data_IF_094889773501
#
_entry.id   IF_094889773501
#
_cell.length_a   1.000
_cell.length_b   1.000
_cell.length_c   1.000
_cell.angle_alpha   90.00
_cell.angle_beta   90.00
_cell.angle_gamma   90.00
#
_symmetry.space_group_name_H-M   'P 1'
#
loop_
_entity.id
_entity.type
_entity.pdbx_description
1 polymer ?
#
# COMPACT_ATOMS: atom_id res chain seq x y z
N UNK A 1 -11.01 -8.01 20.92
CA UNK A 1 -10.47 -9.27 20.96
C UNK A 1 -8.81 -9.13 20.59
N UNK A 2 -7.98 -10.46 20.67
CA UNK A 2 -6.70 -10.19 20.16
C UNK A 2 -6.48 -11.74 19.31
N UNK A 3 -5.58 -11.05 18.24
CA UNK A 3 -5.47 -11.91 17.50
C UNK A 3 -3.96 -12.14 17.61
N UNK A 4 -2.96 -13.33 17.33
CA UNK A 4 -1.79 -13.42 16.78
C UNK A 4 -1.57 -14.55 15.82
N UNK A 5 -0.41 -13.77 15.19
CA UNK A 5 -0.38 -14.08 13.48
C UNK A 5 0.77 -14.90 13.62
N UNK A 6 1.23 -16.00 12.67
CA UNK A 6 2.25 -17.32 12.89
C UNK A 6 2.19 -17.33 11.23
N UNK A 7 3.54 -16.84 10.85
CA UNK A 7 3.99 -17.40 9.06
C UNK A 7 5.09 -18.35 9.21
N UNK A 8 4.61 -19.23 9.29
CA UNK A 8 5.61 -20.50 8.92
C UNK A 8 6.36 -20.33 7.28
N UNK A 9 7.73 -20.27 7.54
CA UNK A 9 8.75 -20.57 6.35
C UNK A 9 10.12 -19.74 6.39
N UNK A 10 11.12 -20.99 6.30
CA UNK A 10 12.26 -20.55 6.04
C UNK A 10 12.91 -19.17 5.45
N UNK A 11 12.15 -19.10 3.96
CA UNK A 11 12.32 -17.72 3.27
C UNK A 11 12.11 -16.79 4.00
N UNK A 12 11.32 -16.64 5.00
CA UNK A 12 10.76 -15.52 5.61
C UNK A 12 11.92 -15.13 6.61
N UNK A 13 12.27 -16.17 7.47
CA UNK A 13 13.25 -15.89 8.21
C UNK A 13 14.63 -15.49 7.62
N UNK A 14 15.22 -15.83 6.56
CA UNK A 14 16.10 -15.39 6.21
C UNK A 14 16.08 -14.05 5.32
N UNK A 15 15.11 -13.97 4.96
CA UNK A 15 14.45 -12.38 3.85
C UNK A 15 14.67 -12.58 2.47
N UNK A 16 14.51 -13.85 2.26
CA UNK A 16 14.37 -13.93 0.86
C UNK A 16 13.04 -13.60 0.44
N UNK A 17 11.68 -13.73 1.45
CA UNK A 17 10.67 -13.01 0.37
C UNK A 17 10.17 -12.43 2.03
N UNK A 18 9.42 -11.28 1.42
CA UNK A 18 8.82 -10.34 2.53
C UNK A 18 7.86 -10.60 3.05
N UNK A 19 7.33 -10.81 3.76
CA UNK A 19 6.35 -11.18 4.56
C UNK A 19 5.21 -10.18 4.61
N UNK A 20 4.90 -10.43 3.11
CA UNK A 20 3.11 -9.53 2.80
C UNK A 20 1.82 -9.98 3.72
N UNK A 21 1.89 -11.45 3.59
CA UNK A 21 0.61 -11.66 4.45
C UNK A 21 0.51 -11.58 5.79
N UNK A 22 1.72 -11.28 6.44
CA UNK A 22 1.61 -11.05 7.55
C UNK A 22 0.81 -9.39 7.62
N UNK A 23 1.67 -8.43 7.25
CA UNK A 23 1.05 -7.08 6.44
C UNK A 23 -0.68 -6.60 6.25
N UNK A 24 -0.46 -7.55 5.17
CA UNK A 24 -2.24 -7.80 4.88
C UNK A 24 -3.43 -8.17 5.74
N UNK A 25 -3.28 -8.94 6.71
CA UNK A 25 -4.02 -9.68 7.65
C UNK A 25 -3.69 -9.23 8.98
N UNK A 26 -2.53 -8.34 8.97
CA UNK A 26 -3.05 -7.43 10.09
C UNK A 26 -4.18 -6.22 10.05
N UNK A 27 -3.37 -5.55 8.74
CA UNK A 27 -4.88 -4.63 8.28
C UNK A 27 -5.98 -5.11 8.26
N UNK A 28 -6.40 -6.01 7.49
CA UNK A 28 -7.51 -7.01 7.62
C UNK A 28 -8.55 -7.52 8.70
N UNK A 29 -7.65 -7.87 9.69
CA UNK A 29 -7.80 -8.40 11.44
C UNK A 29 -8.50 -6.88 11.73
N UNK A 30 -7.68 -5.82 11.94
CA UNK A 30 -8.08 -4.76 12.34
C UNK A 30 -9.00 -4.03 11.88
N UNK A 31 -9.16 -3.75 10.55
CA UNK A 31 -10.27 -3.14 10.30
C UNK A 31 -12.01 -4.06 10.54
N UNK A 32 -11.76 -5.41 11.23
CA UNK A 32 -13.12 -5.65 12.25
C UNK A 32 -12.86 -5.47 13.82
N UNK A 33 -11.79 -4.74 14.17
CA UNK A 33 -11.93 -4.88 15.44
C UNK A 33 -10.96 -5.50 15.96
N UNK A 34 -10.43 -6.60 15.43
CA UNK A 34 -9.60 -7.81 16.06
C UNK A 34 -8.25 -7.10 16.21
N UNK A 35 -7.65 -7.15 17.43
CA UNK A 35 -6.25 -6.20 18.00
C UNK A 35 -5.65 -7.62 17.33
N UNK A 36 -4.70 -7.45 16.77
CA UNK A 36 -3.48 -7.78 16.16
C UNK A 36 -2.28 -7.75 17.12
N UNK A 37 -2.36 -8.96 18.62
CA UNK A 37 -1.01 -8.55 19.53
C UNK A 37 0.21 -8.68 19.08
N UNK A 38 0.17 -9.99 18.09
CA UNK A 38 1.95 -9.75 17.52
C UNK A 38 1.64 -11.07 16.26
N UNK A 39 3.05 -10.65 16.02
CA UNK A 39 3.02 -11.36 14.53
C UNK A 39 4.48 -12.14 14.26
N UNK A 40 4.10 -13.31 14.07
CA UNK A 40 5.52 -14.17 14.39
C UNK A 40 5.78 -14.77 13.06
N UNK A 41 6.94 -14.86 12.41
CA UNK A 41 7.61 -15.46 11.68
C UNK A 41 8.60 -16.50 12.01
N UNK A 42 8.33 -17.86 11.73
CA UNK A 42 8.98 -18.62 12.22
C UNK A 42 9.15 -20.28 11.57
N UNK A 43 10.28 -20.68 11.84
CA UNK A 43 10.47 -21.89 11.15
C UNK A 43 9.78 -22.77 10.73
N UNK A 44 10.04 -23.78 9.72
CA UNK A 44 8.92 -25.23 9.40
C UNK A 44 9.29 -26.65 10.15
N UNK A 45 9.66 -26.15 11.40
CA UNK A 45 10.07 -27.44 12.08
C UNK A 45 9.11 -27.56 13.48
N UNK A 46 8.50 -29.21 13.31
CA UNK A 46 7.06 -29.38 13.72
C UNK A 46 7.11 -29.24 15.55
N UNK A 47 8.44 -29.16 16.05
CA UNK A 47 8.26 -29.24 17.77
C UNK A 47 8.53 -26.96 17.71
N UNK A 48 8.41 -26.46 17.11
CA UNK A 48 8.63 -24.97 16.84
C UNK A 48 7.11 -24.40 16.30
N UNK A 49 6.77 -24.89 15.31
CA UNK A 49 4.99 -24.84 15.12
C UNK A 49 4.32 -25.13 16.34
N UNK A 50 4.65 -26.19 16.91
CA UNK A 50 3.92 -27.10 17.65
C UNK A 50 3.71 -26.18 19.12
N UNK A 51 4.65 -25.59 19.34
CA UNK A 51 4.86 -24.79 20.67
C UNK A 51 4.21 -23.42 20.45
N UNK A 52 4.56 -22.45 19.31
CA UNK A 52 4.16 -21.23 18.80
C UNK A 52 2.83 -20.85 18.92
N UNK A 53 2.33 -22.21 18.43
CA UNK A 53 0.74 -22.41 18.45
C UNK A 53 0.18 -22.95 19.56
N UNK A 54 0.85 -23.70 20.45
CA UNK A 54 -0.17 -23.83 21.87
C UNK A 54 0.25 -22.92 22.48
N UNK A 55 1.45 -22.36 22.73
CA UNK A 55 1.65 -20.80 23.67
C UNK A 55 0.33 -19.67 22.66
N UNK A 56 0.06 -19.03 21.31
CA UNK A 56 -0.35 -18.34 21.31
C UNK A 56 -2.27 -18.82 21.39
N UNK A 57 -2.39 -19.94 21.34
CA UNK A 57 -4.05 -19.74 21.80
C UNK A 57 -4.55 -19.69 23.29
N UNK A 58 -3.17 -19.81 24.37
CA UNK A 58 -3.42 -19.80 25.59
C UNK A 58 -3.10 -18.23 25.56
N UNK A 59 -2.98 -17.52 24.46
CA UNK A 59 -2.88 -15.70 24.86
C UNK A 59 -4.17 -14.96 24.02
N UNK A 60 -4.22 -15.54 23.39
CA UNK A 60 -5.31 -14.72 21.90
C UNK A 60 -6.40 -15.99 21.63
N UNK A 61 -7.81 -14.83 21.41
CA UNK A 61 -9.03 -15.83 21.03
C UNK A 61 -8.72 -16.44 19.53
N UNK A 62 -8.17 -15.59 18.80
CA UNK A 62 -7.51 -15.81 17.01
C UNK A 62 -6.36 -16.24 16.82
N UNK A 63 -5.86 -17.17 16.53
CA UNK A 63 -4.61 -17.27 16.16
C UNK A 63 -4.37 -17.91 14.68
N UNK A 64 -4.14 -17.07 13.70
CA UNK A 64 -3.88 -17.55 12.44
C UNK A 64 -2.55 -17.91 11.78
N UNK A 65 -2.31 -19.06 11.50
CA UNK A 65 -1.23 -19.71 11.22
C UNK A 65 -1.29 -19.79 9.77
N UNK A 66 -0.43 -19.63 8.80
CA UNK A 66 -0.21 -19.20 7.19
C UNK A 66 1.47 -20.06 6.88
N UNK A 67 1.05 -20.96 5.74
CA UNK A 67 2.70 -21.62 5.39
C UNK A 67 2.63 -22.66 5.79
N UNK A 68 3.47 -23.61 5.43
CA UNK A 68 3.56 -25.45 5.24
C UNK A 68 2.56 -26.39 5.03
N UNK A 69 1.21 -26.18 4.05
CA UNK A 69 0.44 -26.66 3.65
C UNK A 69 0.36 -26.93 2.24
N UNK A 70 1.21 -27.45 1.67
CA UNK A 70 2.16 -27.53 0.25
C UNK A 70 1.76 -29.32 0.29
N UNK A 71 2.04 -29.56 -1.26
CA UNK A 71 2.56 -31.10 -1.57
C UNK A 71 3.84 -31.49 -0.96
N UNK A 72 4.24 -31.12 -0.64
CA UNK A 72 6.21 -31.20 -0.41
C UNK A 72 6.43 -31.47 1.23
N UNK A 73 8.17 -32.44 1.12
CA UNK A 73 8.07 -33.16 2.14
C UNK A 73 8.01 -32.29 3.75
N UNK A 74 8.69 -30.92 2.89
CA UNK A 74 9.25 -29.77 4.32
C UNK A 74 7.57 -29.37 5.09
N UNK A 75 6.30 -29.54 4.22
CA UNK A 75 4.86 -29.25 4.29
C UNK A 75 4.73 -29.56 5.49
N UNK A 76 4.80 -29.86 6.90
CA UNK A 76 4.81 -30.54 8.21
C UNK A 76 3.65 -29.76 9.07
N UNK A 77 3.02 -28.71 8.69
CA UNK A 77 2.34 -27.68 9.29
C UNK A 77 0.78 -28.91 9.66
N UNK A 78 0.41 -29.25 8.78
CA UNK A 78 -1.17 -30.32 8.40
C UNK A 78 -0.86 -31.78 10.17
N UNK A 79 0.42 -31.98 9.67
CA UNK A 79 0.72 -33.50 11.04
C UNK A 79 1.09 -32.61 12.37
N UNK A 80 1.86 -31.69 12.61
CA UNK A 80 2.12 -30.42 13.64
C UNK A 80 0.54 -30.45 14.28
N UNK A 81 -0.08 -29.80 13.36
CA UNK A 81 -1.94 -29.48 13.81
C UNK A 81 -2.60 -30.72 14.47
N UNK A 82 -2.06 -31.84 13.45
CA UNK A 82 -2.69 -33.37 13.95
C UNK A 82 -2.12 -33.36 15.40
N UNK A 83 -1.21 -33.44 15.83
CA UNK A 83 -0.52 -34.03 17.18
C UNK A 83 -0.81 -33.03 18.11
N UNK A 84 -1.09 -31.62 18.05
CA UNK A 84 -1.65 -30.36 18.80
C UNK A 84 -2.98 -31.00 19.18
N UNK A 85 -3.62 -30.94 17.83
CA UNK A 85 -5.31 -31.02 18.50
C UNK A 85 -5.81 -32.78 18.79
N UNK A 86 -4.50 -33.37 18.98
CA UNK A 86 -4.88 -34.95 19.27
C UNK A 86 -5.72 -36.02 18.46
N UNK A 87 -5.49 -35.48 17.06
CA UNK A 87 -6.51 -36.00 15.63
C UNK A 87 -5.62 -36.96 14.57
N UNK A 88 -6.37 -37.57 13.47
CA UNK A 88 -5.43 -38.24 12.76
C UNK A 88 -6.40 -37.18 11.49
N UNK A 89 -5.38 -37.64 10.48
CA UNK A 89 -5.34 -37.50 8.53
C UNK A 89 -6.70 -38.07 8.48
N UNK A 90 -8.01 -37.51 7.47
CA UNK A 90 -8.79 -38.12 6.93
C UNK A 90 -8.97 -37.59 5.93
N UNK A 91 -9.09 -38.45 4.46
CA UNK A 91 -9.73 -38.05 3.20
C UNK A 91 -10.75 -36.78 3.34
N UNK A 92 -11.01 -35.67 2.75
CA UNK A 92 -12.15 -35.23 2.94
C UNK A 92 -12.32 -34.69 1.06
N UNK A 93 -13.34 -35.58 1.15
CA UNK A 93 -14.05 -36.26 -0.09
C UNK A 93 -14.01 -34.66 -1.41
N UNK A 94 -14.52 -33.86 -0.56
CA UNK A 94 -15.10 -32.77 -1.54
C UNK A 94 -14.04 -32.05 -2.04
N UNK A 95 -12.96 -31.95 -1.24
CA UNK A 95 -11.64 -31.26 -1.12
C UNK A 95 -10.56 -32.18 -2.56
N UNK A 96 -10.90 -33.44 -2.89
CA UNK A 96 -10.45 -34.12 -3.19
C UNK A 96 -11.06 -34.22 -4.84
N UNK A 97 -12.51 -34.22 -4.60
CA UNK A 97 -13.05 -34.13 -6.52
C UNK A 97 -12.80 -32.73 -6.86
N UNK A 98 -12.44 -31.61 -5.97
CA UNK A 98 -12.30 -30.02 -6.49
C UNK A 98 -10.79 -30.24 -6.96
N UNK A 99 -9.47 -31.06 -6.20
CA UNK A 99 -8.62 -30.76 -6.24
C UNK A 99 -8.03 -31.28 -7.75
N UNK A 100 -8.50 -32.48 -8.14
CA UNK A 100 -8.87 -33.40 -9.12
C UNK A 100 -9.34 -32.04 -10.69
N UNK A 101 -10.56 -31.88 -10.05
CA UNK A 101 -11.29 -31.16 -11.40
C UNK A 101 -9.94 -29.88 -11.58
N UNK A 102 -9.55 -29.20 -10.39
CA UNK A 102 -8.55 -27.80 -10.89
C UNK A 102 -7.05 -28.25 -11.76
N UNK A 103 -6.83 -29.59 -11.69
CA UNK A 103 -5.39 -30.37 -12.38
C UNK A 103 -5.89 -30.55 -13.79
N UNK A 104 -7.25 -31.32 -13.97
CA UNK A 104 -7.52 -31.64 -14.85
C UNK A 104 -8.06 -30.34 -16.01
N UNK A 105 -8.47 -29.63 -15.52
CA UNK A 105 -9.13 -28.22 -16.36
C UNK A 105 -7.89 -27.46 -16.54
N UNK A 106 -7.06 -27.94 -16.38
CA UNK A 106 -5.73 -26.97 -16.85
C UNK A 106 -4.63 -28.36 -17.59
N UNK A 107 -5.08 -29.50 -18.45
CA UNK A 107 -4.45 -30.18 -18.98
C UNK A 107 -3.31 -31.06 -17.85
N UNK A 108 -3.03 -30.64 -16.95
CA UNK A 108 -2.32 -30.76 -15.92
C UNK A 108 -2.41 -32.78 -15.44
N UNK A 109 -1.35 -33.46 -15.10
CA UNK A 109 -1.40 -34.24 -14.81
C UNK A 109 -2.16 -34.65 -13.49
N UNK A 110 -3.19 -35.34 -12.24
CA UNK A 110 -3.26 -35.12 -11.39
C UNK A 110 -2.32 -36.33 -10.45
N UNK A 111 -1.23 -36.33 -9.83
CA UNK A 111 -0.35 -37.34 -8.92
C UNK A 111 -0.84 -37.84 -7.81
N UNK A 112 -0.37 -38.73 -7.10
CA UNK A 112 -0.51 -39.23 -6.30
C UNK A 112 -0.09 -38.12 -4.92
N UNK A 113 0.84 -37.51 -4.97
CA UNK A 113 1.23 -36.14 -4.21
C UNK A 113 -0.11 -35.12 -4.03
N UNK A 114 -0.74 -34.93 -5.27
CA UNK A 114 -2.22 -33.85 -5.12
C UNK A 114 -3.10 -34.89 -4.23
N UNK A 115 -3.16 -35.83 -4.36
CA UNK A 115 -4.11 -36.21 -3.30
C UNK A 115 -3.91 -36.27 -1.83
N UNK A 116 -2.49 -35.88 -1.35
CA UNK A 116 -2.13 -35.52 -0.01
C UNK A 116 -3.10 -34.11 0.22
N UNK A 117 -3.41 -33.22 -0.72
CA UNK A 117 -4.05 -31.80 -0.16
C UNK A 117 -5.33 -32.11 0.24
N UNK A 118 -5.77 -33.28 0.06
CA UNK A 118 -7.03 -33.62 0.09
C UNK A 118 -7.65 -33.80 1.28
N UNK A 119 -6.36 -34.35 2.05
CA UNK A 119 -5.77 -34.91 3.57
C UNK A 119 -6.03 -33.71 4.34
N UNK A 120 -7.01 -33.98 5.65
CA UNK A 120 -7.21 -32.38 6.31
C UNK A 120 -7.18 -33.57 7.69
N UNK A 121 -6.62 -33.10 8.79
CA UNK A 121 -6.75 -33.20 10.36
C UNK A 121 -8.51 -33.40 10.22
N UNK A 122 -9.01 -34.84 11.24
CA UNK A 122 -10.95 -35.25 11.38
C UNK A 122 -11.32 -34.16 12.45
N UNK A 123 -10.93 -33.27 13.26
CA UNK A 123 -11.06 -32.17 14.49
C UNK A 123 -11.09 -31.40 13.62
N UNK A 124 -10.74 -30.77 12.57
CA UNK A 124 -11.01 -29.28 11.79
C UNK A 124 -12.46 -29.61 11.00
N UNK A 125 -13.12 -28.45 11.48
CA UNK A 125 -13.81 -27.94 9.81
C UNK A 125 -12.99 -27.05 8.94
N UNK A 126 -12.98 -27.55 7.66
CA UNK A 126 -12.48 -27.92 6.60
C UNK A 126 -13.04 -26.10 5.88
N UNK A 127 -12.32 -25.25 5.16
CA UNK A 127 -12.19 -23.75 5.15
C UNK A 127 -12.39 -24.03 3.30
N UNK A 128 -13.19 -24.15 2.79
CA UNK A 128 -13.09 -24.58 1.50
C UNK A 128 -12.71 -23.12 -0.11
N UNK A 129 -11.09 -23.58 0.02
CA UNK A 129 -10.25 -22.77 -1.04
C UNK A 129 -10.99 -23.12 -2.85
N UNK A 130 -11.92 -21.62 -3.10
CA UNK A 130 -12.17 -22.18 -4.66
C UNK A 130 -10.95 -21.78 -5.08
N UNK A 131 -10.14 -20.80 -4.73
CA UNK A 131 -8.94 -20.04 -5.79
C UNK A 131 -7.72 -20.76 -5.80
N UNK A 132 -7.50 -22.14 -5.33
CA UNK A 132 -6.14 -22.91 -4.92
C UNK A 132 -6.79 -23.93 -4.81
N UNK A 133 -5.66 -24.72 -4.43
CA UNK A 133 -5.87 -26.49 -4.25
C UNK A 133 -5.10 -26.76 -2.38
N UNK A 134 -4.73 -25.90 -1.78
CA UNK A 134 -4.48 -26.07 -0.44
C UNK A 134 -5.87 -25.47 0.51
N UNK A 135 -6.50 -26.23 1.21
CA UNK A 135 -7.95 -25.75 1.90
C UNK A 135 -6.97 -24.65 2.85
N UNK A 136 -8.23 -24.10 4.02
CA UNK A 136 -7.97 -23.70 5.02
C UNK A 136 -8.45 -24.91 6.18
N UNK A 137 -7.80 -24.73 7.03
CA UNK A 137 -8.42 -25.52 8.09
C UNK A 137 -8.95 -24.52 9.76
N UNK A 138 -10.00 -25.01 10.19
CA UNK A 138 -10.44 -23.97 11.87
C UNK A 138 -10.22 -25.13 12.62
N UNK A 139 -10.00 -24.93 13.38
CA UNK A 139 -9.50 -25.43 15.07
C UNK A 139 -10.34 -24.84 16.37
N UNK A 140 -11.00 -25.38 16.84
CA UNK A 140 -11.48 -24.67 18.38
C UNK A 140 -10.71 -25.39 19.47
N UNK A 141 -10.21 -24.55 20.53
CA UNK A 141 -9.70 -25.33 22.11
C UNK A 141 -10.34 -24.50 22.98
N UNK A 142 -10.74 -24.89 23.91
CA UNK A 142 -10.71 -23.92 25.21
C UNK A 142 -11.75 -22.62 24.92
N UNK A 143 -12.61 -22.87 23.61
CA UNK A 143 -13.24 -21.16 23.31
C UNK A 143 -12.43 -20.25 22.70
N UNK A 144 -10.92 -20.83 22.43
CA UNK A 144 -10.19 -20.09 21.29
C UNK A 144 -10.11 -20.90 20.04
N UNK A 145 -9.64 -20.18 18.68
CA UNK A 145 -9.79 -20.43 17.12
C UNK A 145 -8.66 -20.69 17.06
N UNK A 146 -7.88 -21.60 16.54
CA UNK A 146 -6.91 -21.14 15.27
C UNK A 146 -6.97 -21.76 14.13
N UNK A 147 -6.42 -20.80 13.32
CA UNK A 147 -6.76 -21.23 11.65
C UNK A 147 -5.40 -21.12 11.19
N UNK A 148 -5.63 -22.56 10.44
CA UNK A 148 -4.61 -22.45 9.38
C UNK A 148 -5.00 -22.34 7.55
N UNK A 149 -3.69 -21.24 6.83
CA UNK A 149 -4.00 -21.12 6.25
C UNK A 149 -2.71 -21.20 5.11
N UNK A 150 -3.34 -21.30 3.59
CA UNK A 150 -1.73 -21.39 2.47
C UNK A 150 -1.06 -20.36 2.79
N UNK A 151 0.50 -20.45 2.37
CA UNK A 151 1.07 -19.27 2.17
C UNK A 151 1.16 -18.74 0.80
N UNK A 152 0.31 -19.00 -0.14
CA UNK A 152 -0.28 -18.55 -1.08
C UNK A 152 -0.80 -16.76 -1.03
N UNK A 153 -0.07 -15.57 -1.24
CA UNK A 153 -0.73 -14.51 -0.84
C UNK A 153 -2.47 -14.49 -1.19
N UNK A 154 -2.81 -14.99 -2.41
CA UNK A 154 -4.16 -14.86 -3.10
C UNK A 154 -5.42 -15.93 -2.11
N UNK A 155 -4.76 -16.95 -2.16
CA UNK A 155 -5.40 -18.15 -1.27
C UNK A 155 -6.16 -17.70 -0.08
N UNK A 156 -4.64 -17.03 1.11
CA UNK A 156 -4.90 -16.79 2.62
C UNK A 156 -5.87 -15.65 2.20
N UNK A 157 -6.11 -14.84 1.64
CA UNK A 157 -7.01 -13.71 1.47
C UNK A 157 -8.17 -14.27 1.09
N UNK A 158 -8.66 -14.78 0.32
CA UNK A 158 -9.91 -15.42 -0.14
C UNK A 158 -10.47 -16.24 0.99
N UNK A 159 -9.37 -16.90 1.72
CA UNK A 159 -10.29 -17.87 2.84
C UNK A 159 -10.56 -16.34 4.00
N UNK A 160 -9.41 -15.82 4.24
CA UNK A 160 -9.51 -14.97 5.23
C UNK A 160 -11.01 -14.03 5.17
N UNK A 161 -11.23 -13.52 3.85
CA UNK A 161 -12.63 -12.78 3.87
C UNK A 161 -14.31 -13.70 3.95
N UNK A 162 -13.72 -14.97 2.96
CA UNK A 162 -14.79 -15.68 2.66
C UNK A 162 -14.93 -16.77 3.83
N UNK A 163 -14.14 -17.04 4.21
CA UNK A 163 -14.33 -18.32 5.58
C UNK A 163 -14.14 -17.55 7.14
N UNK A 164 -13.17 -17.17 7.11
CA UNK A 164 -12.22 -16.90 8.33
C UNK A 164 -13.22 -16.28 9.54
N UNK A 165 -12.82 -14.88 8.80
CA UNK A 165 -13.45 -13.84 9.36
C UNK A 165 -15.17 -13.41 9.45
N UNK A 166 -15.83 -13.76 8.41
CA UNK A 166 -17.48 -14.06 8.55
C UNK A 166 -17.71 -15.36 9.68
N UNK A 167 -17.29 -16.29 10.03
CA UNK A 167 -17.20 -17.43 11.02
C UNK A 167 -17.37 -16.25 12.29
N UNK A 168 -15.73 -16.14 12.44
CA UNK A 168 -15.31 -15.62 13.34
C UNK A 168 -16.41 -14.02 14.22
N UNK A 169 -16.78 -14.04 12.97
CA UNK A 169 -18.14 -12.31 13.49
C UNK A 169 -19.50 -13.11 13.98
N UNK A 170 -19.72 -14.01 13.26
CA UNK A 170 -21.46 -14.71 13.59
C UNK A 170 -20.75 -15.63 15.28
N UNK A 171 -19.72 -16.08 15.69
CA UNK A 171 -19.78 -16.44 16.98
C UNK A 171 -18.80 -15.51 18.24
N UNK A 172 -18.62 -14.16 17.63
CA UNK A 172 -18.16 -13.23 18.83
C UNK A 172 -18.98 -11.80 18.09
N UNK A 173 -19.20 -11.17 18.89
CA UNK A 173 -19.23 -9.53 19.33
C UNK A 173 -18.06 -9.02 19.15
N UNK A 174 -17.83 -8.28 18.00
CA UNK A 174 -16.55 -6.98 17.21
C UNK A 174 -17.24 -5.89 17.82
N UNK A 175 -16.58 -5.25 18.34
CA UNK A 175 -16.74 -3.50 18.28
C UNK A 175 -16.72 -3.22 17.29
N UNK A 176 -17.54 -2.05 17.56
CA UNK A 176 -17.25 -0.98 15.67
C UNK A 176 -16.14 -0.07 15.65
N UNK A 177 -15.57 -0.17 14.74
CA UNK A 177 -14.08 0.43 14.54
C UNK A 177 -14.34 1.26 13.51
N UNK A 178 -14.09 2.97 13.60
CA UNK A 178 -13.73 3.61 11.81
C UNK A 178 -11.78 4.14 12.23
N UNK A 179 -11.38 3.71 11.00
CA UNK A 179 -10.41 4.43 11.00
C UNK A 179 -10.53 5.41 9.50
N UNK A 180 -10.10 6.45 10.10
CA UNK A 180 -9.66 7.46 8.92
C UNK A 180 -8.62 7.88 8.67
N UNK A 181 -7.76 7.60 7.28
CA UNK A 181 -6.21 8.13 6.94
C UNK A 181 -6.37 9.30 5.85
N UNK A 182 -5.77 10.11 6.23
CA UNK A 182 -5.20 11.73 5.83
C UNK A 182 -4.27 11.55 5.45
N UNK A 183 -4.06 11.80 3.96
CA UNK A 183 -2.72 11.69 3.27
C UNK A 183 -1.95 13.10 2.45
N UNK A 184 -0.89 13.43 3.31
CA UNK A 184 -0.50 14.56 3.37
C UNK A 184 0.86 14.89 2.53
N UNK A 185 1.23 15.48 1.91
CA UNK A 185 2.36 15.65 0.95
C UNK A 185 3.50 17.10 1.13
N UNK A 186 4.33 16.60 1.04
CA UNK A 186 5.83 18.08 1.21
C UNK A 186 6.35 18.45 2.58
N UNK A 187 5.65 17.46 3.66
CA UNK A 187 5.76 17.98 4.87
C UNK A 187 6.33 17.35 5.74
N UNK A 188 7.61 17.62 6.43
CA UNK A 188 8.13 15.90 7.44
C UNK A 188 7.05 15.72 8.71
N UNK A 189 7.53 14.66 8.75
CA UNK A 189 7.18 14.31 10.58
C UNK A 189 6.81 15.20 11.97
N UNK A 190 7.80 15.47 11.96
CA UNK A 190 8.01 16.19 13.17
C UNK A 190 7.41 17.56 13.43
N UNK A 191 7.39 18.11 12.01
CA UNK A 191 6.91 19.62 11.61
C UNK A 191 5.21 19.50 12.11
N UNK A 192 4.49 18.46 11.39
CA UNK A 192 3.03 18.10 11.41
C UNK A 192 2.89 17.74 12.78
N UNK A 193 3.72 16.97 13.57
CA UNK A 193 3.54 16.72 14.69
C UNK A 193 3.53 17.97 15.81
N UNK A 194 4.74 19.17 15.53
CA UNK A 194 4.55 20.33 16.21
C UNK A 194 3.39 20.99 15.76
N UNK A 195 2.89 21.16 14.66
CA UNK A 195 1.73 21.88 14.31
C UNK A 195 0.64 21.21 15.07
N UNK A 196 0.33 19.99 15.42
CA UNK A 196 -0.91 19.44 15.69
C UNK A 196 -1.12 19.07 17.11
N UNK A 197 0.30 19.52 17.95
CA UNK A 197 0.27 19.20 19.53
C UNK A 197 -1.07 19.85 20.35
N UNK A 198 -1.68 20.93 20.36
CA UNK A 198 -3.28 20.90 20.60
C UNK A 198 -4.09 20.41 20.02
N UNK A 199 -4.22 20.23 18.95
CA UNK A 199 -5.32 19.21 18.12
C UNK A 199 -4.93 17.74 18.92
N UNK A 200 -3.85 16.94 18.59
CA UNK A 200 -3.87 15.92 19.05
C UNK A 200 -4.13 15.29 20.45
N UNK A 201 -3.82 16.19 21.59
CA UNK A 201 -3.67 16.32 22.62
C UNK A 201 -5.80 16.60 22.97
N UNK A 202 -6.72 16.96 22.39
CA UNK A 202 -7.62 16.88 22.28
C UNK A 202 -8.56 15.80 21.47
N UNK A 203 -7.70 14.59 21.14
CA UNK A 203 -8.22 13.67 20.90
C UNK A 203 -8.59 12.74 21.83
N UNK A 204 -7.69 13.16 22.99
CA UNK A 204 -7.87 12.26 23.78
C UNK A 204 -9.37 12.16 24.84
N UNK A 205 -9.88 12.99 25.00
CA UNK A 205 -11.45 13.46 25.38
C UNK A 205 -12.28 12.38 24.63
N UNK A 206 -12.25 12.18 22.87
CA UNK A 206 -13.00 11.74 22.22
C UNK A 206 -12.38 10.05 21.88
N UNK A 207 -11.74 9.77 22.82
CA UNK A 207 -11.00 8.44 22.78
C UNK A 207 -10.78 7.90 21.11
N UNK A 208 -10.11 9.02 20.64
CA UNK A 208 -9.61 9.08 18.98
C UNK A 208 -8.10 8.47 19.49
N UNK A 209 -7.55 7.28 18.60
CA UNK A 209 -6.55 7.68 18.73
C UNK A 209 -5.85 7.78 17.25
N UNK A 210 -4.51 8.56 17.51
CA UNK A 210 -3.67 8.65 16.33
C UNK A 210 -2.16 8.26 16.02
N UNK A 211 -2.33 8.05 14.85
CA UNK A 211 -0.55 7.64 14.01
C UNK A 211 -0.30 8.11 13.10
N UNK A 212 1.05 8.48 13.07
CA UNK A 212 1.62 8.56 12.33
C UNK A 212 2.63 7.73 11.53
N UNK A 213 2.65 7.63 10.29
CA UNK A 213 3.26 6.57 9.21
C UNK A 213 3.67 7.28 8.29
N UNK A 214 5.09 7.80 8.71
CA UNK A 214 5.68 8.16 7.40
C UNK A 214 6.76 7.79 6.40
N UNK A 215 6.53 7.70 5.21
CA UNK A 215 7.06 7.58 4.10
C UNK A 215 7.94 8.25 3.01
N UNK A 216 9.05 8.25 2.48
CA UNK A 216 9.28 9.32 1.70
C UNK A 216 8.48 10.55 1.21
N UNK A 217 8.79 11.88 2.12
CA UNK A 217 7.86 12.94 1.04
C UNK A 217 6.01 12.80 1.80
N UNK A 218 6.15 12.03 2.65
CA UNK A 218 4.82 11.83 2.55
C UNK A 218 4.19 11.36 4.09
N UNK A 219 3.30 11.78 5.66
CA UNK A 219 3.27 11.37 6.25
C UNK A 219 1.66 11.05 5.98
N UNK A 220 0.97 9.50 6.64
CA UNK A 220 0.09 9.47 6.68
C UNK A 220 -0.89 9.76 8.17
N UNK A 221 -1.66 10.27 8.20
CA UNK A 221 -2.12 10.18 9.59
C UNK A 221 -3.29 9.61 9.93
N UNK A 222 -3.54 8.56 10.89
CA UNK A 222 -4.46 7.75 10.84
C UNK A 222 -5.38 7.82 12.45
N UNK A 223 -6.55 8.47 12.32
CA UNK A 223 -7.00 8.54 13.28
C UNK A 223 -7.64 7.08 13.29
N UNK A 224 -8.14 6.56 14.18
CA UNK A 224 -8.82 5.24 14.91
C UNK A 224 -9.99 4.95 16.24
N UNK A 225 -10.41 4.91 16.56
CA UNK A 225 -11.97 5.30 17.27
C UNK A 225 -12.64 3.60 17.31
N UNK A 226 -12.47 3.30 18.36
CA UNK A 226 -12.68 1.79 19.18
C UNK A 226 -13.82 1.45 20.27
N UNK A 227 -15.26 1.27 19.55
CA UNK A 227 -16.20 1.65 20.56
C UNK A 227 -17.53 0.56 20.35
N UNK A 228 -18.18 0.68 21.57
CA UNK A 228 -19.95 -0.04 21.34
C UNK A 228 -21.00 1.25 21.22
N UNK A 229 -20.55 2.38 20.75
CA UNK A 229 -21.61 2.91 20.12
C UNK A 229 -21.53 2.47 18.20
N UNK A 230 -22.59 3.19 18.06
CA UNK A 230 -23.13 2.98 16.62
C UNK A 230 -21.97 3.46 15.67
N UNK A 231 -21.59 2.55 14.84
CA UNK A 231 -20.84 3.30 13.77
C UNK A 231 -21.54 4.44 13.03
N UNK A 232 -21.99 5.03 13.23
CA UNK A 232 -22.51 6.23 12.36
C UNK A 232 -22.03 7.78 13.35
N UNK A 233 -22.13 7.26 14.52
CA UNK A 233 -21.96 8.07 15.77
C UNK A 233 -20.21 8.13 16.09
N UNK A 234 -19.59 7.14 15.56
CA UNK A 234 -18.15 6.82 15.67
C UNK A 234 -17.15 7.71 14.48
N UNK A 235 -18.07 7.58 13.20
CA UNK A 235 -18.10 8.10 11.87
C UNK A 235 -18.25 9.58 11.78
N UNK A 236 -19.66 10.28 12.63
CA UNK A 236 -19.57 11.51 12.94
C UNK A 236 -17.92 11.93 14.07
N UNK A 237 -18.03 11.97 15.26
CA UNK A 237 -16.81 11.99 15.97
C UNK A 237 -15.55 11.95 15.26
N UNK A 238 -14.98 11.37 13.99
CA UNK A 238 -13.76 11.23 13.70
C UNK A 238 -13.91 12.75 12.33
N UNK A 239 -15.15 12.36 11.90
CA UNK A 239 -15.36 13.64 10.96
C UNK A 239 -15.24 15.17 11.71
N UNK A 240 -15.53 15.48 12.17
CA UNK A 240 -15.87 16.65 13.17
C UNK A 240 -14.23 16.98 13.27
N UNK A 241 -13.33 15.74 13.72
CA UNK A 241 -11.93 16.41 14.33
C UNK A 241 -11.44 16.48 12.70
N UNK A 242 -11.79 15.71 11.68
CA UNK A 242 -11.15 15.79 10.70
C UNK A 242 -11.15 17.16 10.27
N UNK A 243 -12.47 18.07 9.86
CA UNK A 243 -12.54 19.54 9.87
C UNK A 243 -11.45 20.36 11.14
N UNK A 244 -11.31 19.75 11.72
CA UNK A 244 -10.84 20.75 13.02
C UNK A 244 -9.00 20.59 11.97
N UNK A 245 -8.82 19.19 11.83
CA UNK A 245 -7.49 19.14 11.16
C UNK A 245 -7.05 19.83 9.89
N UNK A 246 -8.18 20.19 9.02
CA UNK A 246 -7.95 21.01 7.80
C UNK A 246 -8.11 22.38 7.79
N UNK A 247 -8.33 22.90 8.90
CA UNK A 247 -8.37 24.08 9.35
C UNK A 247 -6.45 24.61 9.81
N UNK A 248 -5.80 23.45 10.48
CA UNK A 248 -4.71 23.70 10.72
C UNK A 248 -3.51 22.88 9.51
N UNK A 249 -3.74 21.73 8.87
CA UNK A 249 -2.46 21.39 8.06
C UNK A 249 -3.16 21.24 6.36
N UNK A 250 -4.68 21.73 6.37
CA UNK A 250 -5.66 21.42 4.94
C UNK A 250 -4.42 21.71 3.77
N UNK A 251 -3.78 22.72 3.48
CA UNK A 251 -2.73 22.64 2.65
C UNK A 251 -1.45 21.88 1.91
N UNK A 252 -1.47 20.28 2.75
CA UNK A 252 -0.33 19.68 3.14
C UNK A 252 -1.22 18.49 2.60
N UNK A 253 -2.81 18.20 2.63
CA UNK A 253 -3.87 17.00 2.54
C UNK A 253 -3.96 17.18 1.32
N UNK A 254 -3.43 15.90 0.52
CA UNK A 254 -4.13 15.75 -0.95
C UNK A 254 -5.27 14.76 -0.92
N UNK A 255 -5.44 13.64 -0.24
CA UNK A 255 -6.22 12.55 -0.58
C UNK A 255 -6.52 12.26 1.27
N UNK A 256 -7.02 11.09 1.21
CA UNK A 256 -7.76 9.56 2.06
C UNK A 256 -7.70 8.61 1.43
N UNK A 257 -7.54 7.79 2.99
CA UNK A 257 -7.68 6.37 2.96
C UNK A 257 -6.54 5.99 2.08
N UNK A 258 -6.91 4.98 0.74
CA UNK A 258 -5.74 4.27 0.04
C UNK A 258 -5.42 4.74 -1.15
N UNK A 259 -6.15 6.44 -1.41
CA UNK A 259 -5.81 6.99 -2.53
C UNK A 259 -4.25 7.61 -2.88
N UNK A 260 -3.73 7.60 -3.86
CA UNK A 260 -2.92 7.85 -4.39
C UNK A 260 -2.53 9.10 -5.05
N UNK A 261 -1.35 10.19 -5.43
CA UNK A 261 -1.75 11.31 -4.97
C UNK A 261 -1.86 11.29 -6.84
N UNK A 262 -1.16 10.44 -7.52
CA UNK A 262 -1.60 10.55 -9.02
C UNK A 262 -2.89 10.03 -9.16
N UNK A 263 -3.67 9.17 -8.51
CA UNK A 263 -5.09 8.95 -8.28
C UNK A 263 -5.96 10.08 -8.18
N UNK A 264 -5.56 11.16 -7.18
CA UNK A 264 -6.36 12.20 -6.59
C UNK A 264 -6.26 13.07 -8.09
N UNK A 265 -4.91 13.14 -8.45
CA UNK A 265 -4.68 13.93 -9.31
C UNK A 265 -5.31 13.44 -10.97
N UNK A 266 -5.71 12.49 -11.48
CA UNK A 266 -6.37 11.97 -12.60
C UNK A 266 -7.93 12.38 -12.08
N UNK A 267 -8.55 11.78 -10.99
CA UNK A 267 -10.13 12.33 -10.79
C UNK A 267 -10.40 14.05 -10.81
N UNK A 268 -9.26 14.34 -10.15
CA UNK A 268 -9.37 16.10 -10.20
C UNK A 268 -9.55 16.66 -11.29
N UNK A 269 -8.68 16.10 -12.49
CA UNK A 269 -8.29 16.48 -13.67
C UNK A 269 -9.62 16.16 -14.51
N UNK A 270 -10.32 15.02 -14.31
CA UNK A 270 -11.70 14.50 -14.62
C UNK A 270 -13.10 15.43 -14.55
N UNK A 271 -12.72 16.08 -12.94
CA UNK A 271 -14.18 16.29 -12.00
C UNK A 271 -14.02 18.09 -13.46
N UNK A 272 -12.54 18.44 -13.63
CA UNK A 272 -12.88 19.99 -13.82
C UNK A 272 -12.62 19.96 -15.53
N UNK A 273 -13.06 18.69 -15.76
CA UNK A 273 -12.66 17.85 -17.53
C UNK A 273 -11.54 19.27 -18.28
N UNK A 274 -10.31 19.18 -17.57
CA UNK A 274 -9.22 19.17 -17.98
C UNK A 274 -8.15 18.35 -18.14
N UNK A 275 -7.12 18.15 -18.98
CA UNK A 275 -5.71 17.43 -19.52
C UNK A 275 -4.28 18.49 -18.92
N UNK A 276 -4.04 17.68 -19.19
CA UNK A 276 -2.35 17.34 -18.84
C UNK A 276 -1.08 16.79 -19.70
N UNK A 277 -0.07 17.47 -19.77
CA UNK A 277 0.87 16.63 -20.46
C UNK A 277 2.40 16.89 -19.53
N UNK A 278 3.59 16.09 -19.61
CA UNK A 278 4.58 15.97 -19.08
C UNK A 278 5.95 16.42 -20.41
N UNK A 279 6.85 16.99 -19.37
CA UNK A 279 8.09 17.07 -19.90
C UNK A 279 9.48 16.80 -18.66
N UNK A 280 9.82 15.46 -18.79
CA UNK A 280 10.34 14.68 -17.82
C UNK A 280 12.13 15.09 -18.28
N UNK A 281 13.16 15.57 -17.18
CA UNK A 281 14.41 15.41 -18.00
C UNK A 281 14.75 14.21 -16.26
N UNK A 282 14.98 14.81 -15.40
CA UNK A 282 15.65 13.77 -14.15
C UNK A 282 14.83 12.89 -13.65
N UNK A 283 13.13 12.99 -13.87
CA UNK A 283 12.38 12.01 -13.74
C UNK A 283 12.23 10.90 -14.15
N UNK A 284 12.95 10.84 -15.63
CA UNK A 284 13.01 9.99 -16.43
C UNK A 284 11.94 9.17 -17.09
N UNK A 285 10.38 10.04 -17.01
CA UNK A 285 9.05 9.32 -17.94
C UNK A 285 8.41 8.57 -16.09
N UNK A 286 8.61 9.18 -15.12
CA UNK A 286 8.29 8.40 -13.95
C UNK A 286 6.83 9.22 -13.37
N UNK A 287 6.57 10.80 -13.89
CA UNK A 287 5.42 11.29 -13.89
C UNK A 287 4.16 10.61 -15.28
N UNK A 288 4.76 10.54 -15.91
CA UNK A 288 4.31 9.36 -17.09
C UNK A 288 3.77 7.97 -16.43
N UNK A 289 4.20 7.56 -16.14
CA UNK A 289 4.33 6.10 -15.50
C UNK A 289 3.70 5.89 -14.37
N UNK A 290 3.52 6.84 -13.52
CA UNK A 290 2.63 6.84 -12.36
C UNK A 290 1.48 7.24 -12.43
N UNK A 291 0.99 8.16 -13.68
CA UNK A 291 -0.42 8.52 -14.04
C UNK A 291 -0.78 7.57 -14.39
N UNK A 292 -0.03 7.16 -15.42
CA UNK A 292 -1.00 5.70 -16.44
C UNK A 292 -1.05 4.56 -15.52
N UNK A 293 -0.43 4.31 -14.66
CA UNK A 293 -0.73 3.19 -13.55
C UNK A 293 -2.13 3.75 -13.04
N UNK A 294 -3.16 4.90 -13.07
CA UNK A 294 -3.96 4.84 -12.98
C UNK A 294 -5.47 5.01 -14.14
N UNK A 295 -6.30 3.71 -13.96
CA UNK A 295 -7.30 3.13 -14.36
C UNK A 295 -8.14 4.65 -14.98
N UNK A 296 -8.18 5.08 -16.63
CA UNK A 296 -8.50 5.88 -17.20
C UNK A 296 -7.97 7.09 -16.83
N UNK A 297 -6.86 7.02 -17.04
CA UNK A 297 -5.74 8.28 -17.30
C UNK A 297 -5.79 8.71 -18.83
N UNK A 298 -6.30 8.15 -19.84
CA UNK A 298 -6.43 8.26 -21.04
C UNK A 298 -7.35 9.30 -21.44
N UNK A 299 -8.28 9.95 -20.51
CA UNK A 299 -9.13 10.95 -20.43
C UNK A 299 -8.17 11.95 -20.11
N UNK A 300 -7.23 12.04 -19.14
CA UNK A 300 -6.69 13.14 -19.14
C UNK A 300 -5.19 13.55 -19.46
N UNK A 301 -4.51 12.67 -19.93
CA UNK A 301 -3.21 12.69 -20.33
C UNK A 301 -3.23 13.10 -21.43
N UNK A 302 -2.53 14.14 -22.19
CA UNK A 302 -2.11 13.86 -23.37
C UNK A 302 -0.64 13.83 -24.11
N UNK A 303 -0.11 14.11 -23.50
CA UNK A 303 1.75 13.47 -24.21
C UNK A 303 2.51 13.66 -22.87
N UNK A 304 3.40 13.06 -23.20
CA UNK A 304 5.15 13.27 -22.49
C UNK A 304 6.15 12.56 -23.22
N UNK A 305 7.10 13.61 -23.19
CA UNK A 305 8.05 14.12 -23.40
C UNK A 305 9.45 13.70 -22.36
N UNK A 306 10.48 12.46 -23.00
CA UNK A 306 11.57 12.26 -21.81
C UNK A 306 12.61 12.88 -22.17
N UNK A 307 13.44 14.12 -22.22
CA UNK A 307 14.36 15.28 -22.94
C UNK A 307 15.35 15.00 -21.78
N UNK A 308 16.11 14.31 -21.92
CA UNK A 308 16.97 13.79 -20.65
C UNK A 308 18.48 15.12 -20.92
N UNK A 309 19.10 15.37 -22.13
CA UNK A 309 19.90 15.87 -22.56
C UNK A 309 19.40 17.58 -23.52
N UNK A 310 20.23 18.65 -23.06
CA UNK A 310 20.09 19.54 -23.56
C UNK A 310 19.34 19.72 -25.17
N UNK A 311 20.27 19.01 -26.06
CA UNK A 311 19.69 18.89 -27.00
C UNK A 311 18.17 17.99 -27.81
N UNK A 312 18.10 16.98 -26.99
CA UNK A 312 16.67 16.69 -26.67
C UNK A 312 15.39 17.62 -26.10
N UNK A 313 15.95 18.46 -25.37
CA UNK A 313 15.41 19.48 -25.16
C UNK A 313 14.85 20.48 -26.08
N UNK A 314 15.80 20.65 -26.93
CA UNK A 314 15.57 21.85 -27.90
C UNK A 314 15.14 21.01 -29.15
N UNK A 315 15.57 19.93 -29.80
CA UNK A 315 14.81 19.53 -30.84
C UNK A 315 13.63 18.44 -31.00
N UNK A 316 13.03 18.07 -29.75
CA UNK A 316 11.89 17.43 -29.30
C UNK A 316 10.83 17.87 -28.68
N UNK A 317 11.43 18.88 -27.67
CA UNK A 317 10.28 19.59 -27.17
C UNK A 317 9.80 21.13 -27.58
N UNK A 318 11.16 21.73 -28.14
CA UNK A 318 11.33 23.19 -28.63
C UNK A 318 11.91 24.42 -27.62
N UNK A 319 12.55 23.95 -26.69
CA UNK A 319 13.32 24.61 -26.01
C UNK A 319 14.46 25.59 -26.37
N UNK A 320 14.18 26.89 -26.41
CA UNK A 320 15.29 27.52 -27.26
C UNK A 320 16.73 27.45 -26.51
N UNK A 321 17.96 27.21 -27.78
CA UNK A 321 19.44 26.92 -27.14
C UNK A 321 19.69 28.02 -26.09
N UNK A 322 19.08 29.18 -26.62
CA UNK A 322 19.98 30.34 -26.34
C UNK A 322 19.48 30.29 -24.13
N UNK A 323 18.45 29.86 -23.74
CA UNK A 323 17.95 29.75 -22.73
C UNK A 323 18.61 29.00 -21.84
N UNK A 324 19.01 27.68 -22.57
CA UNK A 324 19.83 26.16 -21.94
C UNK A 324 21.20 26.44 -21.84
N UNK A 325 21.61 27.67 -22.97
CA UNK A 325 23.15 28.19 -23.18
C UNK A 325 23.72 29.14 -21.71
N UNK A 326 22.39 29.97 -21.21
CA UNK A 326 22.23 31.27 -20.50
C UNK A 326 21.94 30.81 -19.33
N UNK A 327 21.18 30.06 -18.98
CA UNK A 327 20.39 29.42 -17.62
C UNK A 327 21.35 28.08 -17.00
N UNK A 328 21.70 27.27 -17.85
CA UNK A 328 22.37 26.38 -17.62
C UNK A 328 21.01 24.66 -17.71
N UNK A 329 20.92 23.44 -18.42
CA UNK A 329 20.45 22.76 -18.60
C UNK A 329 18.97 22.94 -17.11
N UNK A 330 20.06 23.05 -15.87
CA UNK A 330 19.33 22.79 -14.66
C UNK A 330 19.07 23.78 -13.71
N UNK A 331 17.67 24.81 -14.28
CA UNK A 331 17.49 26.15 -13.56
C UNK A 331 16.01 26.15 -13.79
N UNK A 332 15.50 26.91 -12.76
CA UNK A 332 13.81 27.32 -12.78
C UNK A 332 13.20 27.71 -14.53
N UNK A 333 14.33 28.92 -15.08
CA UNK A 333 14.31 29.06 -16.04
C UNK A 333 14.28 28.46 -17.24
N UNK A 334 14.81 27.33 -17.09
CA UNK A 334 14.77 26.05 -18.53
C UNK A 334 13.14 24.68 -18.06
N UNK A 335 13.40 25.09 -16.57
CA UNK A 335 11.88 23.94 -15.95
C UNK A 335 10.66 25.17 -16.67
N UNK A 336 10.36 26.08 -16.58
CA UNK A 336 9.52 26.86 -16.82
C UNK A 336 9.16 26.86 -18.54
N UNK A 337 10.10 27.13 -19.38
CA UNK A 337 10.57 26.92 -20.79
C UNK A 337 9.94 25.27 -21.22
N UNK A 338 10.39 24.19 -20.59
CA UNK A 338 10.16 22.74 -20.88
C UNK A 338 8.62 22.64 -20.72
N UNK A 339 7.78 23.44 -19.17
CA UNK A 339 6.57 23.05 -19.25
C UNK A 339 5.62 23.83 -20.07
N UNK A 340 5.62 25.10 -20.43
CA UNK A 340 5.61 25.49 -21.48
C UNK A 340 5.14 25.08 -22.86
N UNK A 341 6.61 25.07 -23.29
CA UNK A 341 6.66 24.12 -24.70
C UNK A 341 5.84 22.68 -24.43
N UNK A 342 5.90 21.84 -23.74
CA UNK A 342 4.98 21.14 -23.46
C UNK A 342 3.74 21.38 -23.43
N UNK A 343 2.83 22.16 -22.63
CA UNK A 343 1.65 22.32 -23.05
C UNK A 343 1.44 23.13 -24.45
N UNK A 344 1.73 23.64 -25.04
CA UNK A 344 1.72 24.41 -26.22
C UNK A 344 1.63 23.07 -27.52
N UNK A 345 2.81 22.30 -27.16
CA UNK A 345 3.06 21.06 -28.46
C UNK A 345 1.64 20.06 -27.81
N UNK A 346 1.32 19.88 -26.86
CA UNK A 346 0.24 18.85 -27.11
C UNK A 346 -1.11 19.52 -26.67
N UNK A 347 -1.36 21.08 -26.65
CA UNK A 347 -2.68 21.21 -26.62
C UNK A 347 -3.43 21.09 -25.40
N UNK A 348 -2.66 20.37 -23.86
CA UNK A 348 -2.95 20.32 -22.93
C UNK A 348 -3.83 21.27 -22.04
N UNK A 349 -4.38 21.55 -20.92
CA UNK A 349 -4.74 22.81 -20.31
C UNK A 349 -3.53 23.10 -19.31
N UNK A 350 -3.09 22.08 -18.88
CA UNK A 350 -1.48 22.20 -17.96
C UNK A 350 -0.83 20.96 -18.64
N UNK A 351 1.00 21.92 -17.95
CA UNK A 351 1.91 20.82 -18.60
C UNK A 351 2.55 21.13 -17.03
N UNK A 352 3.19 19.42 -16.56
CA UNK A 352 4.30 19.48 -15.76
C UNK A 352 5.95 19.67 -16.25
N UNK A 353 6.65 19.65 -15.88
CA UNK A 353 8.33 20.02 -16.02
C UNK A 353 8.89 19.00 -14.70
N UNK A 354 10.12 18.57 -14.86
CA UNK A 354 11.07 18.24 -14.02
C UNK A 354 12.45 18.39 -14.64
N UNK A 355 13.64 19.47 -14.27
CA UNK A 355 15.20 19.10 -14.70
C UNK A 355 15.93 19.58 -13.18
N UNK A 356 17.20 18.79 -13.17
CA UNK A 356 17.36 18.37 -11.89
C UNK A 356 18.87 17.22 -11.32
N UNK A 357 19.44 17.09 -10.56
CA UNK A 357 20.55 16.73 -9.98
C UNK A 357 19.61 15.60 -8.97
N UNK A 358 18.95 14.37 -9.87
CA UNK A 358 18.99 13.93 -8.73
C UNK A 358 19.68 12.74 -8.19
N UNK A 359 21.18 12.67 -8.41
CA UNK A 359 22.14 12.08 -7.60
C UNK A 359 22.61 10.62 -7.99
N UNK A 360 23.34 9.81 -7.22
CA UNK A 360 23.80 10.38 -6.06
C UNK A 360 25.11 11.22 -6.54
N UNK A 361 25.11 11.38 -7.81
CA UNK A 361 26.78 12.27 -8.23
C UNK A 361 25.93 13.50 -9.14
N UNK A 362 26.89 14.19 -9.08
CA UNK A 362 26.67 15.47 -10.24
C UNK A 362 26.73 16.38 -9.38
N UNK A 363 25.58 18.00 -9.61
CA UNK A 363 26.34 18.93 -8.80
C UNK A 363 26.97 20.13 -10.16
N UNK A 364 26.57 21.45 -10.33
CA UNK A 364 27.13 22.29 -11.23
C UNK A 364 28.03 23.74 -9.66
N UNK A 365 28.22 24.14 -10.30
CA UNK A 365 28.67 25.05 -9.44
C UNK A 365 27.88 26.46 -9.15
N UNK A 366 26.56 26.00 -9.18
CA UNK A 366 25.40 26.57 -8.97
C UNK A 366 23.95 25.58 -8.12
N UNK A 367 24.58 24.71 -8.76
CA UNK A 367 23.42 23.94 -7.61
C UNK A 367 24.03 22.60 -7.61
N UNK A 368 23.49 21.95 -6.22
CA UNK A 368 24.31 20.88 -5.68
C UNK A 368 23.10 19.44 -6.01
N UNK A 369 23.43 18.19 -5.98
CA UNK A 369 23.03 17.17 -6.06
C UNK A 369 21.83 17.67 -5.09
N UNK A 370 20.71 16.65 -5.57
CA UNK A 370 19.13 17.23 -5.05
C UNK A 370 19.14 18.19 -4.93
N UNK A 371 19.25 19.49 -5.77
CA UNK A 371 18.51 20.68 -6.24
C UNK A 371 17.50 19.69 -7.44
N UNK A 372 16.39 19.91 -7.56
CA UNK A 372 15.53 19.54 -8.54
C UNK A 372 14.63 20.80 -8.61
N UNK A 373 14.28 21.76 -10.42
CA UNK A 373 13.11 22.21 -10.68
C UNK A 373 11.89 21.82 -11.10
N UNK A 374 10.78 21.84 -10.72
CA UNK A 374 9.13 20.96 -11.09
C UNK A 374 8.72 22.95 -11.94
N UNK A 375 7.73 22.74 -12.78
CA UNK A 375 7.18 23.70 -13.00
C UNK A 375 5.89 23.03 -13.67
N UNK A 376 4.82 24.30 -13.33
CA UNK A 376 3.37 24.29 -13.77
C UNK A 376 3.07 24.86 -14.70
N UNK A 377 2.94 24.58 -16.18
CA UNK A 377 2.46 26.16 -17.02
C UNK A 377 0.64 25.95 -17.49
N UNK A 378 0.13 26.71 -17.17
CA UNK A 378 -1.57 26.73 -16.94
C UNK A 378 -1.43 28.57 -17.89
N UNK A 379 -2.81 28.71 -18.71
CA UNK A 379 -3.37 29.48 -19.61
C UNK A 379 -3.09 30.51 -18.25
N UNK A 380 -2.70 30.92 -17.32
CA UNK A 380 -2.79 31.77 -15.79
C UNK A 380 -0.97 32.35 -16.09
N UNK A 381 -0.83 30.99 -16.37
CA UNK A 381 1.08 31.48 -16.46
C UNK A 381 1.96 30.30 -15.85
N UNK A 382 3.31 30.11 -15.96
CA UNK A 382 4.19 29.21 -15.05
C UNK A 382 4.31 29.08 -14.02
N UNK A 383 3.99 28.27 -12.77
CA UNK A 383 4.98 28.39 -11.72
C UNK A 383 6.11 27.64 -11.65
N UNK A 384 6.86 27.67 -10.82
CA UNK A 384 8.07 27.11 -10.70
C UNK A 384 9.10 26.76 -9.17
N UNK A 385 9.18 25.45 -8.83
CA UNK A 385 9.37 25.28 -7.42
C UNK A 385 10.91 24.95 -7.29
N UNK A 386 11.47 25.20 -6.72
CA UNK A 386 13.09 24.59 -6.54
C UNK A 386 12.71 23.78 -5.12
N UNK A 387 13.09 22.65 -5.37
CA UNK A 387 13.34 21.69 -4.44
C UNK A 387 14.66 20.94 -4.15
N UNK A 388 14.52 20.60 -2.83
CA UNK A 388 16.35 20.01 -1.98
C UNK A 388 15.89 18.81 -1.53
N UNK A 389 16.58 17.88 -1.94
CA UNK A 389 16.53 16.68 -1.58
C UNK A 389 18.14 15.79 -1.14
N UNK A 390 18.39 14.89 -0.92
CA UNK A 390 19.35 14.19 -0.31
C UNK A 390 19.78 13.53 -1.86
N UNK A 391 20.48 12.61 -1.38
CA UNK A 391 21.59 11.69 -2.41
C UNK A 391 21.05 10.82 -2.96
N UNK A 392 19.67 10.16 -2.94
CA UNK A 392 19.64 9.00 -2.96
C UNK A 392 18.67 9.48 -4.29
N UNK A 393 18.98 8.86 -5.43
CA UNK A 393 18.07 9.07 -6.49
C UNK A 393 16.90 8.50 -6.48
N UNK A 394 16.27 7.66 -6.72
CA UNK A 394 15.25 6.95 -6.78
C UNK A 394 14.17 7.58 -5.91
N UNK A 395 14.45 7.48 -4.68
CA UNK A 395 13.60 8.77 -3.54
C UNK A 395 13.44 10.16 -4.32
N UNK A 396 15.26 11.01 -4.53
CA UNK A 396 14.44 12.00 -5.31
C UNK A 396 13.53 12.25 -6.39
N UNK A 397 13.73 11.02 -7.52
CA UNK A 397 12.93 11.07 -8.17
C UNK A 397 11.68 10.97 -7.94
N UNK A 398 11.11 10.47 -7.17
CA UNK A 398 9.44 9.65 -6.51
C UNK A 398 9.03 11.13 -6.11
N UNK A 399 9.98 12.03 -4.92
CA UNK A 399 9.50 13.08 -4.34
C UNK A 399 9.17 14.24 -5.30
N UNK A 400 9.90 14.08 -6.21
CA UNK A 400 10.20 15.53 -7.45
C UNK A 400 8.48 15.33 -8.57
N UNK A 401 8.86 13.93 -8.32
CA UNK A 401 7.18 13.90 -9.13
C UNK A 401 5.80 13.93 -8.45
N UNK A 402 6.11 13.65 -7.37
CA UNK A 402 4.78 13.61 -6.03
C UNK A 402 4.81 15.37 -6.32
N UNK A 403 5.62 16.52 -5.81
CA UNK A 403 5.77 17.49 -5.60
C UNK A 403 5.13 18.42 -7.08
N UNK A 404 5.46 18.03 -7.77
CA UNK A 404 4.81 18.00 -9.21
C UNK A 404 3.54 18.08 -9.58
N UNK A 405 3.08 16.69 -8.80
CA UNK A 405 1.51 16.91 -9.07
C UNK A 405 0.68 17.47 -7.94
N UNK A 406 1.35 17.85 -6.47
CA UNK A 406 0.93 18.49 -5.46
C UNK A 406 0.72 19.81 -6.44
N UNK A 407 1.59 20.43 -7.12
CA UNK A 407 1.58 21.73 -7.57
C UNK A 407 -0.01 21.85 -8.24
N UNK A 408 -0.09 20.80 -9.15
CA UNK A 408 -1.02 21.08 -10.34
C UNK A 408 -2.16 20.57 -9.41
N UNK A 409 -2.51 19.77 -8.01
CA UNK A 409 -3.72 19.45 -7.26
C UNK A 409 -4.11 20.68 -6.96
N UNK A 410 -2.97 21.32 -6.10
CA UNK A 410 -3.35 22.82 -5.78
C UNK A 410 -3.82 23.91 -6.53
N UNK A 411 -3.28 23.81 -8.01
CA UNK A 411 -3.70 25.06 -8.97
C UNK A 411 -5.15 24.45 -9.17
N UNK A 412 -5.96 23.51 -9.71
CA UNK A 412 -7.08 22.83 -9.89
C UNK A 412 -8.20 23.31 -8.58
N UNK A 413 -7.63 23.43 -7.49
CA UNK A 413 -8.57 23.56 -5.72
C UNK A 413 -8.89 25.06 -5.65
N UNK A 414 -8.10 26.23 -6.76
CA UNK A 414 -8.41 27.47 -6.44
C UNK A 414 -9.08 27.95 -7.59
#
# INVERSE_FOLDING_TARGET
MKAIIINIGDELLIGQTINTNAAWMGQYLNSFGIEVESSHCISDKGPVIFREIDEALNKAQLVVVTGGLGPTKDDITKHTLCELFQTGLVMHEPSYLRVKAFFESRGLPFLKVNEHQALVPEACTVLENMVGTANGMWFERNGHVCVSLPGVPFEMQYLMEKEVVPRFQQKNELPNIVHRTILTQGVGESFIADLLTDWENSLAAEDIRLAYLPSPGMVKLRMSIYGGAEESVLQERIHRKELELHQIIGDYIFGYGKETIQSVLVDKLKQVEKTVSFAESCTGGMMAQKLTDVTGASHVFQAGWVVYHAKSKSEQLGVDPEIISKYGEISGEVATVMADCARIKSGSDFALSSTGWAGPDGGDETHGVGIIFVALSSENGTIVKKLKFGKNRTRNREMASDAAFMLLIKEIQK
#
